data_IF_834897663773
#
_entry.id   IF_834897663773
#
_cell.length_a   1.000
_cell.length_b   1.000
_cell.length_c   1.000
_cell.angle_alpha   90.00
_cell.angle_beta   90.00
_cell.angle_gamma   90.00
#
_symmetry.space_group_name_H-M   'P 1'
#
loop_
_entity.id
_entity.type
_entity.pdbx_description
1 polymer ?
#
# COMPACT_ATOMS: atom_id res chain seq x y z
N UNK A 1 18.16 -9.43 -17.13
CA UNK A 1 17.07 -8.38 -17.22
C UNK A 1 17.83 -7.30 -15.83
N UNK A 2 18.44 -6.41 -17.18
CA UNK A 2 19.33 -5.10 -16.34
C UNK A 2 19.00 -4.04 -17.56
N UNK A 3 18.11 -3.41 -17.87
CA UNK A 3 18.35 -1.87 -18.62
C UNK A 3 18.68 -0.97 -17.83
N UNK A 4 20.48 -0.92 -17.34
CA UNK A 4 20.87 0.19 -16.63
C UNK A 4 21.64 1.19 -17.18
N UNK A 5 21.28 1.33 -18.39
CA UNK A 5 21.74 2.54 -19.11
C UNK A 5 20.59 3.47 -19.75
N UNK A 6 19.02 3.62 -19.41
CA UNK A 6 18.53 4.26 -19.67
C UNK A 6 18.85 5.97 -19.15
N UNK A 7 19.54 6.79 -19.97
CA UNK A 7 19.26 8.27 -19.38
C UNK A 7 18.47 8.57 -17.99
N UNK A 8 17.13 8.07 -18.22
CA UNK A 8 16.26 8.42 -16.89
C UNK A 8 16.76 7.62 -15.76
N UNK A 9 17.57 6.21 -15.55
CA UNK A 9 18.00 5.60 -14.86
C UNK A 9 19.37 6.49 -13.94
N UNK A 10 20.04 6.71 -15.09
CA UNK A 10 21.33 7.64 -14.58
C UNK A 10 20.78 8.88 -13.58
N UNK A 11 18.85 9.86 -14.20
CA UNK A 11 18.96 11.06 -13.55
C UNK A 11 18.08 10.60 -12.41
N UNK A 12 17.79 9.19 -11.97
CA UNK A 12 16.84 9.01 -11.00
C UNK A 12 17.74 8.10 -9.91
N UNK A 13 18.61 7.35 -10.54
CA UNK A 13 19.77 6.56 -9.30
C UNK A 13 19.42 6.62 -8.02
N UNK A 14 20.20 7.90 -7.43
CA UNK A 14 20.31 8.51 -5.73
C UNK A 14 18.92 8.18 -5.65
N UNK A 15 18.31 8.79 -6.15
CA UNK A 15 16.26 8.47 -5.96
C UNK A 15 16.03 7.01 -5.50
N UNK A 16 16.15 6.21 -6.49
CA UNK A 16 15.95 4.55 -6.66
C UNK A 16 16.75 4.06 -5.63
N UNK A 17 17.85 4.50 -5.18
CA UNK A 17 18.66 3.75 -3.87
C UNK A 17 18.46 4.55 -2.73
N UNK A 18 17.72 5.72 -2.26
CA UNK A 18 16.96 6.00 -1.11
C UNK A 18 15.52 5.34 -1.05
N UNK A 19 15.17 5.15 -1.87
CA UNK A 19 13.94 4.26 -1.96
C UNK A 19 13.92 3.10 -1.69
N UNK A 20 14.79 2.47 -2.18
CA UNK A 20 15.19 1.28 -1.77
C UNK A 20 15.54 1.01 -0.25
N UNK A 21 16.46 1.88 0.39
CA UNK A 21 17.29 1.63 1.29
C UNK A 21 15.79 2.02 2.82
N UNK A 22 14.94 3.00 2.52
CA UNK A 22 13.74 2.86 3.17
C UNK A 22 12.40 1.74 3.02
N UNK A 23 12.82 0.77 2.11
CA UNK A 23 12.31 -0.12 1.93
C UNK A 23 12.48 -1.04 3.21
N UNK A 24 14.06 -1.27 2.99
CA UNK A 24 14.96 -2.08 3.88
C UNK A 24 15.12 -1.75 5.06
N UNK A 25 15.40 -0.61 5.60
CA UNK A 25 15.13 -0.34 6.87
C UNK A 25 13.98 -0.56 7.77
N UNK A 26 12.56 -0.24 6.74
CA UNK A 26 11.75 0.14 8.08
C UNK A 26 11.07 -1.54 7.74
N UNK A 27 11.28 -2.40 6.49
CA UNK A 27 10.88 -3.85 6.47
C UNK A 27 9.33 -3.77 5.75
N UNK A 28 9.13 -2.63 5.21
CA UNK A 28 7.62 -2.26 4.39
C UNK A 28 7.67 -3.66 3.31
N UNK A 29 8.42 -4.46 2.82
CA UNK A 29 8.03 -5.63 2.24
C UNK A 29 8.85 -7.21 3.23
N UNK A 30 7.41 -7.73 3.10
CA UNK A 30 7.56 -8.83 3.69
C UNK A 30 7.36 -10.25 3.03
N UNK A 31 8.16 -11.51 2.81
CA UNK A 31 7.93 -12.60 2.43
C UNK A 31 7.40 -13.26 3.12
N UNK A 32 6.19 -14.02 2.76
CA UNK A 32 5.71 -15.28 3.10
C UNK A 32 6.66 -16.61 2.86
N UNK A 33 6.99 -17.77 3.77
CA UNK A 33 7.34 -19.04 2.90
C UNK A 33 6.02 -19.82 2.92
N UNK A 34 6.04 -20.42 1.31
CA UNK A 34 4.97 -21.08 0.73
C UNK A 34 5.35 -22.55 0.44
N UNK A 35 5.03 -23.01 1.31
CA UNK A 35 5.57 -24.74 0.93
C UNK A 35 3.90 -25.48 0.80
N UNK A 36 3.98 -26.04 -0.53
CA UNK A 36 2.74 -26.31 -0.94
C UNK A 36 2.20 -27.86 -0.62
N UNK A 37 2.90 -28.61 0.07
CA UNK A 37 3.13 -29.61 0.76
C UNK A 37 2.27 -29.78 1.77
N UNK A 38 2.48 -28.73 2.55
CA UNK A 38 1.82 -28.53 3.74
C UNK A 38 0.76 -27.65 3.77
N UNK A 39 -0.54 -27.91 4.81
CA UNK A 39 -2.13 -27.31 4.43
C UNK A 39 -1.46 -26.26 5.26
N UNK A 40 -1.13 -26.41 6.49
CA UNK A 40 -1.05 -25.28 7.09
C UNK A 40 0.00 -23.71 6.45
N UNK A 41 1.10 -24.04 5.82
CA UNK A 41 1.60 -23.54 5.01
C UNK A 41 0.66 -22.23 4.41
N UNK A 42 -0.41 -23.06 3.71
CA UNK A 42 -1.27 -22.34 2.43
C UNK A 42 -2.76 -21.84 3.76
N UNK A 43 -2.80 -22.36 4.26
CA UNK A 43 -3.86 -21.38 5.58
C UNK A 43 -3.05 -19.77 5.90
N UNK A 44 -2.60 -20.15 6.39
CA UNK A 44 -1.30 -19.32 7.15
C UNK A 44 -1.19 -17.97 6.40
N UNK A 45 -0.84 -18.33 4.72
CA UNK A 45 -0.76 -17.24 3.76
C UNK A 45 -2.53 -16.63 3.29
N UNK A 46 -3.14 -17.61 3.12
CA UNK A 46 -4.38 -17.20 2.97
C UNK A 46 -5.19 -16.28 4.45
N UNK A 47 -4.90 -16.88 5.15
CA UNK A 47 -5.31 -15.64 6.54
C UNK A 47 -4.61 -14.30 6.49
N UNK A 48 -3.38 -14.37 6.05
CA UNK A 48 -2.50 -12.79 6.19
C UNK A 48 -2.88 -12.15 4.56
N UNK A 49 -3.29 -12.94 3.59
CA UNK A 49 -3.83 -12.46 2.61
C UNK A 49 -5.31 -11.55 2.86
N UNK A 50 -6.01 -11.87 3.77
CA UNK A 50 -7.45 -11.64 4.15
C UNK A 50 -7.11 -10.23 4.87
N UNK A 51 -6.45 -10.65 6.39
CA UNK A 51 -6.17 -9.17 7.20
C UNK A 51 -5.53 -7.94 6.28
N UNK A 52 -4.72 -8.60 4.94
CA UNK A 52 -3.36 -7.03 4.53
C UNK A 52 -5.45 -6.39 3.53
N UNK A 53 -5.97 -7.36 3.25
CA UNK A 53 -7.00 -6.85 2.49
C UNK A 53 -8.08 -5.81 3.32
N UNK A 54 -8.15 -6.22 4.24
CA UNK A 54 -9.25 -5.04 4.88
C UNK A 54 -8.64 -4.29 5.74
N UNK A 55 -7.36 -4.56 5.97
CA UNK A 55 -6.65 -3.06 6.02
C UNK A 55 -6.50 -1.91 4.95
N UNK A 56 -6.60 -2.47 3.75
CA UNK A 56 -6.19 -1.55 2.54
C UNK A 56 -7.38 -1.02 2.25
N UNK A 57 -8.88 -2.02 2.80
CA UNK A 57 -10.25 -1.26 2.54
C UNK A 57 -10.67 0.09 4.34
N UNK A 58 -9.73 0.09 5.49
CA UNK A 58 -9.81 0.52 5.81
C UNK A 58 -9.20 2.14 5.81
N UNK A 59 -8.33 1.87 5.01
CA UNK A 59 -6.77 3.22 4.82
C UNK A 59 -7.58 3.90 3.62
N UNK A 60 -8.79 3.76 2.84
CA UNK A 60 -9.29 4.04 1.86
C UNK A 60 -10.36 5.17 2.17
N UNK A 61 -9.28 6.69 1.76
CA UNK A 61 -9.62 8.36 2.64
C UNK A 61 -11.40 7.71 1.77
N UNK A 62 -12.79 8.02 3.49
CA UNK A 62 -13.68 8.70 3.05
C UNK A 62 -13.37 9.73 1.94
N UNK A 63 -14.35 9.46 0.92
CA UNK A 63 -13.68 11.01 0.18
C UNK A 63 -15.10 11.71 0.57
N UNK A 64 -14.84 13.03 1.41
CA UNK A 64 -15.50 13.59 2.50
C UNK A 64 -16.35 14.42 0.79
N UNK A 65 -17.58 13.34 0.60
CA UNK A 65 -18.47 14.00 0.20
C UNK A 65 -18.86 15.43 0.60
N UNK A 66 -18.16 16.72 -0.57
CA UNK A 66 -18.55 17.81 0.23
C UNK A 66 -20.03 18.43 -0.41
N UNK A 67 -20.50 17.84 0.73
CA UNK A 67 -22.12 18.42 0.71
C UNK A 67 -22.43 19.94 0.55
N UNK A 68 -22.52 20.86 -0.44
CA UNK A 68 -22.74 21.76 -0.56
C UNK A 68 -23.71 22.49 0.41
N UNK A 69 -23.32 23.95 1.18
CA UNK A 69 -23.79 24.18 2.55
C UNK A 69 -25.44 24.35 1.26
N UNK A 70 -26.22 23.43 2.45
CA UNK A 70 -27.66 23.72 2.39
C UNK A 70 -28.25 25.22 2.88
N UNK A 71 -28.48 26.26 2.39
CA UNK A 71 -28.70 27.78 2.33
C UNK A 71 -30.03 27.97 3.77
N UNK A 72 -30.48 26.91 3.59
CA UNK A 72 -31.75 26.49 4.58
C UNK A 72 -31.37 26.88 6.20
N UNK A 73 -29.89 26.72 6.46
CA UNK A 73 -29.91 27.16 7.70
C UNK A 73 -29.79 28.73 8.25
N UNK A 74 -30.73 29.36 7.56
CA UNK A 74 -31.72 30.11 8.08
C UNK A 74 -33.05 29.91 8.63
N UNK A 75 -32.93 30.09 10.23
CA UNK A 75 -33.77 30.17 11.32
C UNK A 75 -34.75 29.46 12.00
N UNK A 76 -34.11 29.01 12.91
CA UNK A 76 -35.67 28.49 13.60
C UNK A 76 -35.22 28.35 15.42
N UNK A 77 -35.42 29.39 16.39
CA UNK A 77 -35.51 29.36 17.41
C UNK A 77 -34.20 30.31 17.80
#
# INVERSE_FOLDING_TARGET
>A
MRNAKSKWHEKYAKLTEAIGEVVENFSLVRFYPLNIKDEESIDNIMLTIDNIIQYGEDADVKIRDFDEEDPDDTNCD
#
